data_IF_017225526057
#
_entry.id   IF_017225526057
#
_cell.length_a   1.000
_cell.length_b   1.000
_cell.length_c   1.000
_cell.angle_alpha   90.00
_cell.angle_beta   90.00
_cell.angle_gamma   90.00
#
_symmetry.space_group_name_H-M   'P 1'
#
loop_
_entity.id
_entity.type
_entity.pdbx_description
1 polymer ?
#
# COMPACT_ATOMS: atom_id res chain seq x y z
N UNK A 1 -21.09 -10.10 -14.46
CA UNK A 1 -21.04 -8.41 -13.85
C UNK A 1 -19.54 -7.90 -13.79
N UNK A 2 -19.35 -6.19 -14.06
CA UNK A 2 -17.87 -6.09 -14.00
C UNK A 2 -17.36 -6.12 -12.04
N UNK A 3 -16.36 -6.55 -12.15
CA UNK A 3 -15.63 -6.83 -11.21
C UNK A 3 -15.24 -5.57 -10.76
N UNK A 4 -15.46 -5.54 -8.78
CA UNK A 4 -15.71 -3.93 -8.35
C UNK A 4 -14.22 -3.59 -7.83
N UNK A 5 -13.96 -2.46 -7.99
CA UNK A 5 -12.84 -1.79 -7.43
C UNK A 5 -11.79 -2.11 -6.77
N UNK A 6 -12.70 -2.53 -5.27
CA UNK A 6 -12.20 -2.97 -4.41
C UNK A 6 -11.46 -4.31 -4.52
N UNK A 7 -12.07 -5.32 -5.72
CA UNK A 7 -11.95 -6.65 -6.00
C UNK A 7 -10.30 -6.84 -6.81
N UNK A 8 -10.53 -5.84 -7.69
CA UNK A 8 -9.77 -5.77 -8.36
C UNK A 8 -8.14 -5.13 -8.16
N UNK A 9 -8.77 -4.04 -6.86
CA UNK A 9 -6.87 -3.79 -5.56
C UNK A 9 -7.04 -5.16 -4.88
N UNK A 10 -8.02 -5.72 -4.26
CA UNK A 10 -7.22 -7.05 -3.32
C UNK A 10 -6.62 -8.11 -4.48
N UNK A 11 -6.91 -8.03 -6.04
CA UNK A 11 -6.11 -9.51 -7.12
C UNK A 11 -4.74 -8.79 -7.47
N UNK A 12 -4.92 -7.43 -7.69
CA UNK A 12 -3.42 -6.91 -7.54
C UNK A 12 -2.31 -7.08 -6.43
N UNK A 13 -3.15 -7.17 -5.71
CA UNK A 13 -2.29 -7.14 -4.32
C UNK A 13 -2.00 -8.47 -4.01
N UNK A 14 -2.86 -9.34 -4.17
CA UNK A 14 -2.40 -10.94 -4.28
C UNK A 14 -1.47 -11.18 -5.42
N UNK A 15 -1.53 -10.99 -6.81
CA UNK A 15 -0.92 -11.12 -7.73
C UNK A 15 0.78 -10.31 -7.30
N UNK A 16 0.79 -9.10 -6.92
CA UNK A 16 1.92 -8.76 -6.98
C UNK A 16 2.58 -9.46 -5.49
N UNK A 17 1.68 -9.88 -4.67
CA UNK A 17 2.69 -10.35 -3.20
C UNK A 17 3.08 -12.25 -4.03
N UNK A 18 2.70 -12.52 -4.84
CA UNK A 18 2.89 -13.82 -5.82
C UNK A 18 3.75 -13.85 -6.32
N UNK A 19 4.02 -12.83 -7.42
CA UNK A 19 5.46 -12.39 -8.07
C UNK A 19 6.54 -12.44 -7.12
N UNK A 20 6.55 -11.66 -5.87
CA UNK A 20 7.50 -11.84 -5.13
C UNK A 20 7.83 -12.90 -4.72
N UNK A 21 6.38 -14.11 -4.15
CA UNK A 21 7.32 -15.14 -4.32
C UNK A 21 7.67 -15.89 -5.15
N UNK A 22 7.64 -15.51 -6.55
CA UNK A 22 8.10 -16.24 -7.81
C UNK A 22 9.41 -15.62 -8.07
N UNK A 23 10.00 -14.46 -7.69
CA UNK A 23 10.92 -14.06 -7.72
C UNK A 23 11.98 -14.60 -6.96
N UNK A 24 11.62 -14.81 -5.75
CA UNK A 24 12.18 -15.00 -3.98
C UNK A 24 12.59 -17.06 -4.90
N UNK A 25 11.71 -17.46 -4.95
CA UNK A 25 11.92 -18.51 -5.59
C UNK A 25 13.02 -19.26 -6.09
N UNK A 26 12.89 -18.25 -8.14
CA UNK A 26 14.02 -18.63 -8.90
C UNK A 26 15.38 -18.11 -8.34
N UNK A 27 15.33 -16.92 -7.34
CA UNK A 27 16.53 -16.45 -6.99
C UNK A 27 17.59 -17.78 -5.81
N UNK A 28 16.33 -18.32 -4.98
CA UNK A 28 16.53 -19.44 -4.21
C UNK A 28 16.88 -20.75 -4.88
N UNK A 29 16.57 -20.92 -6.20
CA UNK A 29 17.13 -21.79 -7.17
C UNK A 29 18.61 -21.67 -7.50
N UNK A 30 18.93 -20.26 -8.11
CA UNK A 30 19.85 -19.77 -8.36
C UNK A 30 20.77 -20.02 -7.54
N UNK A 31 20.66 -19.48 -6.01
CA UNK A 31 21.90 -19.42 -5.09
C UNK A 31 21.85 -21.11 -4.24
N UNK A 32 20.82 -21.92 -4.36
CA UNK A 32 21.73 -23.30 -4.35
C UNK A 32 22.41 -24.19 -4.79
N UNK A 33 22.28 -23.42 -6.36
CA UNK A 33 23.39 -24.10 -7.40
C UNK A 33 24.98 -23.39 -7.28
N UNK A 34 24.77 -22.24 -6.76
CA UNK A 34 26.32 -21.14 -6.68
C UNK A 34 26.77 -20.11 -5.71
N UNK A 35 25.45 -20.49 -4.56
CA UNK A 35 25.93 -19.60 -3.05
C UNK A 35 26.43 -20.72 -2.02
N UNK A 36 27.54 -19.53 -1.38
CA UNK A 36 27.83 -20.72 0.28
C UNK A 36 26.21 -20.83 0.83
N UNK A 37 26.80 -21.27 2.03
CA UNK A 37 25.84 -21.70 3.36
C UNK A 37 24.72 -20.56 3.91
N UNK A 38 25.55 -19.31 4.47
CA UNK A 38 24.53 -18.47 4.41
C UNK A 38 23.75 -17.74 3.32
N UNK A 39 24.30 -17.62 2.37
CA UNK A 39 23.34 -16.94 0.95
C UNK A 39 22.18 -17.96 0.61
N UNK A 40 22.30 -19.66 0.93
CA UNK A 40 20.65 -20.30 0.97
C UNK A 40 20.21 -20.11 2.04
N UNK A 41 20.70 -19.82 3.03
CA UNK A 41 19.76 -19.36 4.40
C UNK A 41 18.85 -18.38 4.16
N UNK A 42 19.78 -17.31 4.10
CA UNK A 42 19.39 -16.32 3.50
C UNK A 42 18.24 -15.99 2.17
N UNK A 43 18.71 -16.51 1.19
CA UNK A 43 17.49 -16.94 0.10
C UNK A 43 16.47 -17.23 0.50
N UNK A 44 16.11 -18.54 1.36
CA UNK A 44 15.17 -19.71 1.70
C UNK A 44 14.46 -18.73 2.68
N UNK A 45 15.14 -17.94 3.64
CA UNK A 45 14.53 -17.01 4.62
C UNK A 45 13.35 -16.09 3.68
N UNK A 46 14.15 -15.32 2.74
CA UNK A 46 13.09 -14.62 2.25
C UNK A 46 11.83 -14.78 1.40
N UNK A 47 12.37 -16.11 0.93
CA UNK A 47 11.04 -17.09 -0.02
C UNK A 47 10.01 -17.57 1.03
N UNK A 48 10.67 -17.94 2.28
CA UNK A 48 9.43 -18.07 3.35
C UNK A 48 8.44 -17.14 3.91
N UNK A 49 9.33 -15.80 3.85
CA UNK A 49 8.60 -14.34 4.17
C UNK A 49 7.68 -14.24 3.37
N UNK A 50 8.20 -14.20 1.87
CA UNK A 50 7.18 -13.88 0.50
C UNK A 50 6.03 -14.74 0.78
N UNK A 51 6.11 -15.86 1.23
CA UNK A 51 5.15 -17.27 1.12
C UNK A 51 4.39 -17.01 1.68
N UNK A 52 4.76 -16.61 3.39
CA UNK A 52 3.83 -16.09 5.26
C UNK A 52 3.28 -14.55 4.85
N UNK A 53 3.87 -13.46 3.59
CA UNK A 53 3.51 -12.64 3.38
C UNK A 53 2.05 -12.51 2.79
N UNK A 54 2.39 -13.33 1.72
CA UNK A 54 1.03 -13.88 0.56
C UNK A 54 0.00 -14.48 1.32
N UNK A 55 0.65 -15.55 2.22
CA UNK A 55 -0.30 -16.17 3.13
C UNK A 55 -1.37 -15.40 3.58
N UNK A 56 -1.04 -14.51 4.55
CA UNK A 56 -1.43 -13.26 5.28
C UNK A 56 -2.65 -12.50 4.68
N UNK A 57 -2.65 -12.36 3.40
CA UNK A 57 -3.22 -11.54 2.36
C UNK A 57 -4.65 -12.50 1.69
N UNK A 58 -5.11 -14.00 1.98
CA UNK A 58 -5.60 -14.58 1.56
C UNK A 58 -6.27 -15.26 2.60
N UNK A 59 -7.75 -15.81 2.83
CA UNK A 59 -8.02 -16.54 3.80
C UNK A 59 -7.43 -17.73 4.07
N UNK A 60 -7.02 -18.74 4.78
CA UNK A 60 -6.62 -20.08 5.25
C UNK A 60 -6.77 -20.77 4.55
N UNK A 61 -8.50 -21.24 4.21
CA UNK A 61 -9.25 -22.65 3.28
C UNK A 61 -8.67 -21.85 1.94
N UNK A 62 -8.79 -21.19 1.58
CA UNK A 62 -8.02 -20.82 -0.11
C UNK A 62 -6.45 -20.38 -0.47
N UNK A 63 -5.68 -21.26 0.86
CA UNK A 63 -4.15 -21.72 0.97
C UNK A 63 -3.61 -22.38 -0.29
N UNK A 64 -3.61 -22.10 -1.77
CA UNK A 64 -3.18 -22.95 -2.48
C UNK A 64 -2.24 -24.41 -1.88
N UNK A 65 -1.62 -25.43 -2.41
CA UNK A 65 -1.08 -26.72 -1.14
C UNK A 65 -0.05 -25.88 -1.68
N UNK A 66 0.66 -25.65 -2.57
CA UNK A 66 1.94 -25.62 -2.71
C UNK A 66 2.44 -24.41 -2.27
N UNK A 67 1.64 -23.06 -1.43
CA UNK A 67 1.85 -22.42 -0.89
C UNK A 67 2.39 -22.97 0.54
N UNK A 68 0.80 -23.71 0.87
CA UNK A 68 1.49 -24.40 2.32
C UNK A 68 2.91 -25.01 2.13
N UNK A 69 3.33 -25.79 1.21
CA UNK A 69 3.98 -26.78 1.15
C UNK A 69 5.45 -25.85 1.02
N UNK A 70 5.58 -25.03 0.42
CA UNK A 70 6.50 -23.89 -0.05
C UNK A 70 6.78 -23.45 1.38
N UNK A 71 6.07 -22.90 2.19
CA UNK A 71 6.27 -22.32 3.81
C UNK A 71 6.85 -23.67 4.68
N UNK A 72 6.17 -24.60 4.46
CA UNK A 72 6.84 -26.02 5.52
C UNK A 72 7.94 -26.46 5.08
N UNK A 73 8.38 -26.35 3.77
CA UNK A 73 9.71 -27.06 2.78
C UNK A 73 10.93 -25.71 3.57
N UNK A 74 10.61 -24.40 3.38
CA UNK A 74 11.50 -23.74 3.78
C UNK A 74 11.94 -23.69 5.03
N UNK A 75 10.87 -23.66 6.25
CA UNK A 75 11.03 -23.41 7.42
C UNK A 75 11.72 -25.05 7.78
N UNK A 76 11.45 -26.10 7.72
CA UNK A 76 12.37 -27.15 7.48
C UNK A 76 13.93 -26.91 7.86
N UNK A 77 14.09 -26.34 5.90
CA UNK A 77 15.66 -26.22 5.54
C UNK A 77 15.78 -25.13 6.86
N UNK A 78 15.45 -23.88 6.82
CA UNK A 78 15.91 -22.60 7.82
C UNK A 78 16.28 -23.75 9.33
N UNK A 79 15.40 -24.19 9.59
CA UNK A 79 16.29 -25.22 11.37
C UNK A 79 16.99 -26.21 11.20
N UNK A 80 17.41 -26.59 9.72
CA UNK A 80 18.31 -27.74 9.76
C UNK A 80 19.31 -27.27 8.37
N UNK A 81 19.79 -25.98 8.04
CA UNK A 81 20.87 -25.57 7.33
C UNK A 81 22.26 -25.98 7.12
N UNK A 82 22.49 -26.19 8.21
CA UNK A 82 24.01 -26.65 8.90
C UNK A 82 24.51 -28.07 8.11
N UNK A 83 23.61 -28.81 8.03
CA UNK A 83 23.12 -30.58 7.37
C UNK A 83 23.27 -29.96 5.49
N UNK A 84 24.62 -30.04 4.81
CA UNK A 84 24.63 -30.23 3.47
C UNK A 84 23.47 -31.53 2.42
N UNK A 85 22.53 -32.29 3.31
CA UNK A 85 21.96 -33.17 3.16
C UNK A 85 20.72 -32.37 2.88
N UNK A 86 20.65 -31.42 3.71
CA UNK A 86 19.13 -30.33 3.32
C UNK A 86 18.98 -29.94 2.35
N UNK A 87 20.03 -29.25 1.86
CA UNK A 87 20.09 -28.67 0.35
C UNK A 87 19.63 -29.38 -0.91
N UNK A 88 20.34 -30.60 -0.83
CA UNK A 88 19.03 -31.36 -1.94
C UNK A 88 17.52 -32.09 -1.53
N UNK A 89 17.36 -32.08 -0.54
CA UNK A 89 16.07 -32.45 0.17
C UNK A 89 15.01 -31.23 -0.38
N UNK A 90 15.99 -29.89 -0.14
CA UNK A 90 15.26 -28.60 -0.30
C UNK A 90 14.80 -28.48 -1.76
N UNK A 91 15.90 -28.64 -2.49
CA UNK A 91 15.68 -28.42 -4.09
C UNK A 91 15.09 -29.64 -4.70
N UNK A 92 15.26 -30.84 -4.12
CA UNK A 92 13.84 -31.75 -4.75
C UNK A 92 12.69 -31.37 -4.36
N UNK A 93 12.10 -31.07 -3.31
CA UNK A 93 10.35 -30.40 -2.63
C UNK A 93 10.37 -29.07 -3.48
N UNK A 94 10.99 -28.07 -3.69
CA UNK A 94 10.72 -27.20 -4.19
C UNK A 94 10.54 -27.51 -5.45
N UNK A 95 11.49 -28.67 -6.38
CA UNK A 95 11.55 -28.66 -7.95
C UNK A 95 9.74 -29.56 -8.11
N UNK A 96 8.96 -29.81 -7.27
CA UNK A 96 7.29 -30.38 -7.33
C UNK A 96 6.80 -29.31 -6.87
N UNK A 97 7.19 -27.96 -6.39
CA UNK A 97 6.21 -27.15 -6.53
C UNK A 97 6.09 -26.05 -7.59
N UNK A 98 7.06 -26.63 -8.51
CA UNK A 98 7.71 -25.33 -9.50
C UNK A 98 6.71 -25.15 -10.33
N UNK A 99 5.85 -25.75 -10.90
CA UNK A 99 4.78 -26.25 -11.87
C UNK A 99 3.40 -25.35 -11.04
N UNK A 100 2.84 -25.87 -10.15
CA UNK A 100 1.96 -25.13 -9.58
C UNK A 100 2.15 -23.79 -9.35
N UNK A 101 3.43 -23.33 -8.79
CA UNK A 101 3.89 -21.98 -8.29
C UNK A 101 3.56 -21.09 -9.47
N UNK A 102 4.13 -21.43 -10.70
CA UNK A 102 4.51 -21.07 -11.77
C UNK A 102 3.19 -20.21 -12.67
N UNK A 103 2.15 -21.64 -12.73
CA UNK A 103 1.00 -21.49 -13.29
C UNK A 103 -0.08 -20.87 -12.31
N UNK A 104 -0.15 -21.02 -11.43
CA UNK A 104 -1.16 -20.57 -10.73
C UNK A 104 -2.00 -19.47 -10.98
N UNK A 105 -3.60 -19.19 -11.16
CA UNK A 105 -4.06 -18.03 -11.48
C UNK A 105 -5.18 -17.93 -9.99
N UNK A 106 -4.41 -16.51 -9.79
CA UNK A 106 -6.14 -16.33 -8.94
C UNK A 106 -7.39 -16.19 -9.75
N UNK A 107 -8.13 -17.14 -9.49
CA UNK A 107 -9.69 -16.85 -9.74
C UNK A 107 -10.30 -16.93 -8.18
N UNK A 108 -11.01 -15.86 -7.86
CA UNK A 108 -12.37 -16.32 -7.33
C UNK A 108 -13.70 -17.25 -7.87
N UNK A 109 -13.86 -18.30 -7.77
CA UNK A 109 -15.27 -19.01 -8.70
C UNK A 109 -16.36 -17.99 -8.39
N UNK A 110 -17.23 -17.49 -9.86
CA UNK A 110 -18.34 -16.54 -9.50
C UNK A 110 -19.60 -17.48 -8.79
N UNK A 111 -19.53 -18.71 -8.36
CA UNK A 111 -20.23 -19.50 -6.92
C UNK A 111 -19.84 -18.93 -6.01
N UNK A 112 -18.77 -18.46 -5.20
CA UNK A 112 -18.47 -17.49 -4.27
C UNK A 112 -19.29 -15.78 -3.88
N UNK A 113 -19.64 -15.09 -5.15
CA UNK A 113 -20.18 -14.22 -5.54
C UNK A 113 -21.62 -14.01 -4.70
N UNK A 114 -21.42 -13.61 -3.47
CA UNK A 114 -22.86 -13.60 -2.70
C UNK A 114 -22.93 -12.21 -2.70
N UNK A 115 -24.29 -11.49 -3.37
CA UNK A 115 -24.59 -10.37 -3.73
C UNK A 115 -24.42 -8.96 -2.73
N UNK A 116 -24.35 -9.91 -1.31
CA UNK A 116 -25.47 -9.14 -0.07
C UNK A 116 -23.67 -9.19 0.78
N UNK A 117 -22.62 -9.20 0.18
CA UNK A 117 -21.04 -9.48 0.39
C UNK A 117 -20.19 -8.35 -0.48
N UNK A 118 -21.14 -7.51 -1.54
CA UNK A 118 -20.52 -6.69 -2.00
C UNK A 118 -19.96 -5.46 -1.24
N UNK A 119 -18.79 -5.51 -1.42
CA UNK A 119 -17.65 -4.45 -0.13
C UNK A 119 -17.97 -2.91 -0.98
N UNK A 120 -17.81 -2.97 -2.29
CA UNK A 120 -18.35 -1.64 -2.92
C UNK A 120 -19.78 -1.30 -2.77
N UNK A 121 -20.62 -1.75 -2.97
CA UNK A 121 -22.03 -1.50 -2.73
C UNK A 121 -22.10 -1.28 -0.73
N UNK A 122 -21.73 -1.77 0.27
CA UNK A 122 -21.26 -2.05 1.21
C UNK A 122 -20.88 -0.74 1.76
N UNK A 123 -19.88 -0.09 1.14
CA UNK A 123 -18.89 0.96 1.21
C UNK A 123 -19.68 2.10 0.58
N UNK A 124 -20.17 2.53 -0.29
CA UNK A 124 -21.27 3.15 -0.99
C UNK A 124 -22.33 3.40 0.01
N UNK A 125 -23.14 2.37 0.16
CA UNK A 125 -23.89 3.02 1.06
C UNK A 125 -23.75 3.65 2.86
N UNK A 126 -22.52 3.23 2.94
CA UNK A 126 -22.15 4.09 4.40
C UNK A 126 -21.46 5.16 4.09
N UNK A 127 -20.74 5.28 2.71
CA UNK A 127 -19.76 6.64 3.06
C UNK A 127 -21.21 7.93 2.15
N UNK A 128 -21.98 7.05 1.55
CA UNK A 128 -23.47 8.53 1.58
C UNK A 128 -24.10 8.58 2.53
N UNK A 129 -23.72 8.10 3.14
CA UNK A 129 -24.23 8.62 4.93
C UNK A 129 -23.71 9.33 5.62
N UNK A 130 -22.28 9.40 5.33
CA UNK A 130 -21.24 9.56 6.21
C UNK A 130 -20.69 11.67 5.65
N UNK A 131 -19.91 11.89 6.43
CA UNK A 131 -19.70 13.03 5.93
C UNK A 131 -18.37 12.95 4.68
N UNK A 132 -17.89 11.86 4.66
CA UNK A 132 -16.84 11.76 3.67
C UNK A 132 -17.13 12.61 2.01
N UNK A 133 -18.02 12.84 1.85
CA UNK A 133 -18.24 13.58 0.21
C UNK A 133 -17.91 14.56 0.72
N UNK A 134 -18.28 15.74 1.78
CA UNK A 134 -18.55 16.99 2.30
C UNK A 134 -16.87 16.98 2.12
N UNK A 135 -16.14 16.26 2.91
CA UNK A 135 -14.95 16.20 3.46
C UNK A 135 -13.66 16.52 2.29
N UNK A 136 -13.98 15.76 1.30
CA UNK A 136 -13.07 15.67 -0.06
C UNK A 136 -13.42 16.73 -0.74
N UNK A 137 -14.76 17.53 -0.91
CA UNK A 137 -15.11 18.49 -1.11
C UNK A 137 -14.10 19.55 -0.48
N UNK A 138 -14.24 19.47 0.85
CA UNK A 138 -13.64 20.61 1.72
C UNK A 138 -12.57 20.78 1.30
N UNK A 139 -11.62 19.71 0.84
CA UNK A 139 -10.25 19.36 0.66
C UNK A 139 -9.75 20.03 -0.63
N UNK A 140 -11.08 19.69 -1.62
CA UNK A 140 -10.60 20.05 -3.02
C UNK A 140 -10.64 21.73 -3.13
N UNK A 141 -11.62 22.52 -2.47
CA UNK A 141 -12.07 24.07 -2.67
C UNK A 141 -10.83 24.50 -1.75
N UNK A 142 -9.92 23.95 -0.87
CA UNK A 142 -9.08 24.74 -0.25
C UNK A 142 -8.03 24.47 -0.94
N UNK A 143 -7.20 23.28 -1.68
CA UNK A 143 -6.58 23.29 -2.47
C UNK A 143 -6.42 24.03 -3.44
N UNK A 144 -7.40 24.49 -4.15
CA UNK A 144 -8.17 25.21 -5.33
C UNK A 144 -7.70 26.81 -4.75
N UNK A 145 -8.20 27.54 -3.33
CA UNK A 145 -7.90 28.82 -2.90
C UNK A 145 -6.54 28.56 -2.42
N UNK A 146 -5.56 27.53 -2.04
CA UNK A 146 -4.30 28.31 -2.25
C UNK A 146 -3.34 28.18 -2.95
N UNK A 147 -3.81 27.51 -4.47
CA UNK A 147 -3.89 27.54 -5.56
C UNK A 147 -4.12 29.06 -6.11
N UNK A 148 -4.96 29.52 -5.91
CA UNK A 148 -5.89 30.78 -6.80
C UNK A 148 -4.94 31.51 -5.84
N UNK A 149 -4.11 31.91 -4.41
CA UNK A 149 -3.97 32.74 -3.58
C UNK A 149 -2.43 33.76 -4.38
N UNK A 150 -1.88 32.82 -5.31
CA UNK A 150 -0.44 33.69 -5.66
C UNK A 150 0.31 33.38 -4.50
N UNK A 151 0.37 32.99 -3.61
CA UNK A 151 1.22 33.43 -2.62
C UNK A 151 2.15 32.25 -2.63
N UNK A 152 2.36 31.27 -3.67
CA UNK A 152 3.48 30.37 -3.51
C UNK A 152 3.76 30.87 -5.01
N UNK A 153 5.09 31.12 -4.33
CA UNK A 153 6.19 31.81 -5.58
C UNK A 153 7.15 30.40 -6.38
N UNK A 154 7.19 29.09 -5.13
CA UNK A 154 7.70 27.86 -5.82
C UNK A 154 7.14 27.30 -7.13
N UNK A 155 7.35 27.14 -7.79
CA UNK A 155 7.01 26.80 -9.10
C UNK A 155 6.92 24.77 -8.64
N UNK A 156 7.88 24.01 -7.54
CA UNK A 156 7.92 22.95 -7.13
C UNK A 156 6.64 22.72 -6.26
N UNK A 157 6.61 24.12 -5.38
CA UNK A 157 5.47 23.83 -4.02
C UNK A 157 4.22 23.79 -4.68
N UNK A 158 4.11 24.76 -5.82
CA UNK A 158 2.39 24.83 -6.58
C UNK A 158 2.30 23.19 -7.68
N UNK A 159 3.24 22.99 -8.23
CA UNK A 159 3.59 21.48 -9.11
C UNK A 159 2.63 20.55 -7.87
N UNK A 160 3.19 19.96 -6.28
CA UNK A 160 3.10 19.24 -5.39
C UNK A 160 1.20 19.74 -4.95
N UNK A 161 0.79 20.72 -4.51
CA UNK A 161 -0.28 21.11 -4.76
C UNK A 161 -1.33 20.48 -5.96
N UNK A 162 -0.84 20.67 -6.98
CA UNK A 162 -1.76 20.41 -8.47
C UNK A 162 -1.58 18.83 -8.80
N UNK A 163 -0.73 18.18 -8.23
CA UNK A 163 -0.79 16.93 -8.34
C UNK A 163 -1.34 15.96 -6.65
N UNK A 164 -1.37 16.62 -5.57
CA UNK A 164 -2.04 16.45 -4.32
C UNK A 164 -3.94 16.74 -4.68
N UNK A 165 -4.56 17.93 -5.44
CA UNK A 165 -5.71 18.04 -5.94
C UNK A 165 -6.12 17.36 -7.34
N UNK A 166 -5.20 16.83 -8.10
CA UNK A 166 -5.25 15.45 -8.84
C UNK A 166 -6.30 14.64 -8.46
N UNK A 167 -5.11 13.76 -7.21
CA UNK A 167 -4.81 12.67 -6.50
C UNK A 167 -6.22 12.76 -5.54
N UNK A 168 -6.79 13.98 -4.76
CA UNK A 168 -8.18 13.86 -4.17
C UNK A 168 -9.06 13.79 -5.22
N UNK A 169 -9.21 14.61 -6.21
CA UNK A 169 -9.97 14.54 -6.65
C UNK A 169 -10.35 13.20 -7.79
N UNK A 170 -9.57 12.73 -8.23
CA UNK A 170 -9.32 11.36 -8.95
C UNK A 170 -9.83 10.21 -8.04
N UNK A 171 -10.30 10.40 -6.70
CA UNK A 171 -10.13 9.39 -4.93
C UNK A 171 -11.64 9.97 -4.87
N UNK A 172 -12.23 10.76 -4.75
CA UNK A 172 -13.42 11.38 -4.15
C UNK A 172 -14.61 10.28 -4.71
N UNK A 173 -14.50 9.83 -5.65
CA UNK A 173 -15.49 9.11 -5.72
C UNK A 173 -15.42 7.00 -5.87
N UNK A 174 -14.10 6.87 -5.81
CA UNK A 174 -13.39 5.99 -5.41
C UNK A 174 -14.08 4.34 -4.58
N UNK A 175 -13.67 3.68 -4.12
CA UNK A 175 -14.17 2.49 -3.56
C UNK A 175 -13.48 2.43 -1.91
N UNK A 176 -13.70 1.40 -1.48
CA UNK A 176 -12.89 1.81 -0.05
C UNK A 176 -11.52 1.61 0.09
N UNK A 177 -10.99 1.09 -0.93
CA UNK A 177 -9.15 0.82 -1.46
C UNK A 177 -8.97 2.35 -1.31
N UNK A 178 -9.65 3.66 -2.49
CA UNK A 178 -9.49 4.37 -2.62
C UNK A 178 -9.37 5.31 -1.65
N UNK A 179 -10.48 5.47 -0.07
CA UNK A 179 -10.20 5.99 0.62
C UNK A 179 -9.55 5.88 1.23
N UNK A 180 -9.23 4.38 1.66
CA UNK A 180 -7.26 4.08 3.09
C UNK A 180 -6.33 4.55 2.21
N UNK A 181 -6.31 3.98 0.88
CA UNK A 181 -5.22 5.11 0.40
C UNK A 181 -5.18 6.44 0.44
N UNK A 182 -5.86 7.16 0.25
CA UNK A 182 -6.11 8.91 -0.01
C UNK A 182 -5.91 9.25 1.45
N UNK A 183 -6.29 8.75 2.62
CA UNK A 183 -6.19 9.26 4.07
C UNK A 183 -4.43 9.13 4.22
N UNK A 184 -4.38 8.17 4.22
CA UNK A 184 -2.40 7.92 4.30
C UNK A 184 -1.58 8.54 3.75
N UNK A 185 -2.12 8.63 2.03
CA UNK A 185 -1.68 9.76 1.19
C UNK A 185 -1.50 11.06 1.40
N UNK A 186 -3.07 11.54 1.75
CA UNK A 186 -2.93 13.29 2.97
C UNK A 186 -2.69 13.70 3.70
N UNK A 187 -2.48 12.80 4.66
CA UNK A 187 -1.94 12.67 5.72
C UNK A 187 -0.72 13.01 5.83
N UNK A 188 0.19 12.22 5.27
CA UNK A 188 1.54 12.26 4.67
C UNK A 188 2.10 13.23 4.23
N UNK A 189 1.34 13.56 3.12
CA UNK A 189 1.72 15.32 2.44
C UNK A 189 1.19 16.21 3.20
N UNK A 190 0.55 16.12 4.17
CA UNK A 190 0.32 17.30 5.29
C UNK A 190 1.35 17.15 6.40
N UNK A 191 2.12 16.13 6.48
CA UNK A 191 3.15 16.12 7.74
C UNK A 191 4.47 16.77 6.86
N UNK A 192 4.39 16.03 5.76
CA UNK A 192 5.71 16.36 4.89
C UNK A 192 5.72 18.29 3.92
N UNK A 193 4.56 18.55 3.81
CA UNK A 193 4.80 19.35 2.66
C UNK A 193 3.90 20.72 3.80
N UNK A 194 3.30 20.62 4.75
CA UNK A 194 2.19 21.52 5.53
C UNK A 194 3.34 22.38 6.62
N UNK A 195 4.09 21.64 7.09
CA UNK A 195 5.36 22.22 8.28
C UNK A 195 6.45 23.47 7.81
N UNK A 196 6.62 23.49 6.61
CA UNK A 196 8.06 23.77 6.04
C UNK A 196 7.03 25.18 5.21
N UNK A 197 6.30 24.99 4.32
CA UNK A 197 5.87 26.32 3.41
C UNK A 197 4.66 26.85 3.94
N UNK A 198 3.56 26.63 4.56
CA UNK A 198 2.23 26.92 4.63
C UNK A 198 2.45 27.84 5.45
N UNK A 199 3.21 27.91 7.07
CA UNK A 199 2.80 28.52 8.44
C UNK A 199 3.56 30.02 8.09
N UNK A 200 4.08 30.24 6.89
CA UNK A 200 4.49 31.44 7.33
C UNK A 200 4.09 32.66 6.08
N UNK A 201 3.24 31.96 5.41
CA UNK A 201 2.36 33.14 4.42
C UNK A 201 1.13 33.08 5.40
N UNK A 202 1.34 34.21 5.49
CA UNK A 202 0.09 34.80 6.01
C UNK A 202 -1.23 34.65 5.69
N UNK A 203 -1.37 34.89 4.18
CA UNK A 203 -3.04 34.51 3.76
C UNK A 203 -3.25 33.05 3.30
N UNK A 204 -2.35 32.10 3.31
CA UNK A 204 -2.28 30.53 3.30
C UNK A 204 -2.60 30.29 4.55
N UNK A 205 -2.28 30.86 5.17
CA UNK A 205 -2.24 30.39 7.22
C UNK A 205 -3.58 29.96 7.71
N UNK A 206 -4.58 30.67 7.78
CA UNK A 206 -5.93 30.11 7.87
C UNK A 206 -6.47 28.71 6.71
N UNK A 207 -6.30 28.76 5.62
CA UNK A 207 -6.85 28.13 5.05
C UNK A 207 -5.49 26.74 5.32
N UNK A 208 -4.55 26.46 5.35
CA UNK A 208 -3.74 25.27 5.84
C UNK A 208 -4.38 24.95 6.96
N UNK A 209 -4.36 25.41 7.97
CA UNK A 209 -5.02 25.20 9.39
C UNK A 209 -6.57 24.16 9.36
N UNK A 210 -7.47 25.04 8.45
CA UNK A 210 -8.73 24.80 8.22
C UNK A 210 -8.76 23.31 7.30
N UNK A 211 -7.69 22.98 6.33
CA UNK A 211 -6.85 22.04 5.71
C UNK A 211 -6.65 20.85 6.49
N UNK A 212 -5.06 21.24 7.52
CA UNK A 212 -4.98 20.18 8.63
C UNK A 212 -6.29 19.55 9.53
N UNK A 213 -7.43 20.08 9.91
CA UNK A 213 -8.44 19.66 10.54
C UNK A 213 -9.16 19.20 9.71
N UNK A 214 -9.73 19.57 8.50
CA UNK A 214 -10.20 18.37 7.36
C UNK A 214 -9.98 17.11 7.39
N UNK A 215 -8.17 17.18 7.39
CA UNK A 215 -7.77 15.78 7.01
C UNK A 215 -8.24 15.09 8.81
N UNK A 216 -8.26 15.80 9.82
CA UNK A 216 -7.77 14.64 10.53
C UNK A 216 -9.51 14.63 10.34
N UNK A 217 -10.50 15.41 10.33
CA UNK A 217 -11.85 14.88 10.20
C UNK A 217 -12.27 13.69 9.44
N UNK A 218 -11.45 13.81 8.28
CA UNK A 218 -11.46 12.83 7.15
C UNK A 218 -11.18 11.47 8.27
N UNK A 219 -9.92 11.65 8.68
CA UNK A 219 -9.45 10.46 9.70
C UNK A 219 -10.33 9.31 10.38
N UNK A 220 -10.88 10.11 11.33
CA UNK A 220 -12.18 9.70 12.26
C UNK A 220 -13.49 9.54 11.15
N UNK A 221 -13.59 10.10 10.35
CA UNK A 221 -14.71 9.89 9.63
C UNK A 221 -14.55 8.32 8.35
N UNK A 222 -13.33 8.29 8.58
CA UNK A 222 -13.20 6.91 7.40
C UNK A 222 -13.05 6.06 8.65
N UNK A 223 -12.45 6.24 9.89
CA UNK A 223 -12.85 5.20 10.71
C UNK A 223 -14.25 4.68 11.44
N UNK A 224 -15.01 5.50 11.49
CA UNK A 224 -16.23 5.30 11.29
C UNK A 224 -17.10 4.46 10.31
N UNK A 225 -16.89 4.82 8.66
CA UNK A 225 -17.27 4.50 7.95
C UNK A 225 -16.49 2.87 8.09
N UNK A 226 -15.50 2.55 7.82
CA UNK A 226 -14.79 1.34 8.33
C UNK A 226 -15.71 0.50 9.54
N UNK A 227 -15.49 0.84 10.27
CA UNK A 227 -16.44 0.04 11.62
C UNK A 227 -17.74 -0.48 11.55
N UNK A 228 -18.68 0.60 10.39
CA UNK A 228 -19.48 -0.23 10.14
C UNK A 228 -19.66 -1.27 8.97
N UNK A 229 -18.80 -0.74 8.39
CA UNK A 229 -18.88 -2.53 6.90
C UNK A 229 -17.91 -3.74 7.94
N UNK A 230 -17.09 -3.20 8.92
CA UNK A 230 -16.76 -4.13 9.71
C UNK A 230 -18.25 -4.85 10.36
N UNK A 231 -19.21 -4.18 11.05
CA UNK A 231 -20.06 -4.66 11.80
C UNK A 231 -20.64 -5.55 10.47
N UNK A 232 -21.46 -4.74 9.55
CA UNK A 232 -22.11 -5.35 8.61
C UNK A 232 -21.81 -6.67 7.89
N UNK A 233 -20.45 -6.94 7.83
CA UNK A 233 -19.42 -7.87 7.44
C UNK A 233 -19.46 -8.87 8.30
N UNK A 234 -19.13 -8.65 9.50
CA UNK A 234 -19.02 -9.76 10.96
C UNK A 234 -20.82 -10.32 11.27
N UNK A 235 -22.06 -9.69 10.92
CA UNK A 235 -23.69 -10.11 10.66
C UNK A 235 -23.73 -10.72 9.73
N UNK A 236 -23.24 -10.77 8.34
CA UNK A 236 -23.19 -11.18 7.15
C UNK A 236 -22.33 -12.59 7.20
N UNK A 237 -21.52 -13.00 7.78
CA UNK A 237 -20.50 -13.87 8.03
C UNK A 237 -20.23 -13.88 9.53
N UNK A 238 -20.85 -14.88 10.19
CA UNK A 238 -20.11 -15.34 11.74
C UNK A 238 -19.39 -16.37 11.49
N UNK A 239 -17.82 -15.87 12.06
CA UNK A 239 -16.70 -16.22 12.36
C UNK A 239 -15.52 -16.04 11.30
N UNK A 240 -15.59 -14.91 10.33
CA UNK A 240 -14.43 -15.15 9.33
C UNK A 240 -14.44 -13.80 8.89
N UNK A 241 -14.30 -12.66 9.28
CA UNK A 241 -13.64 -11.46 8.62
C UNK A 241 -12.57 -11.07 9.94
N UNK A 242 -11.63 -12.01 10.49
CA UNK A 242 -10.61 -10.95 11.46
C UNK A 242 -9.74 -10.32 10.69
N UNK A 243 -10.38 -9.39 11.43
CA UNK A 243 -9.93 -7.77 10.56
C UNK A 243 -9.03 -7.65 9.18
N UNK A 244 -10.45 -7.14 8.55
CA UNK A 244 -9.44 -6.05 7.43
C UNK A 244 -8.80 -5.46 7.94
N UNK A 245 -7.55 -5.61 7.39
CA UNK A 245 -6.21 -4.83 7.68
C UNK A 245 -6.07 -3.25 7.60
N UNK A 246 -6.72 -2.53 9.01
CA UNK A 246 -6.55 -1.79 9.76
C UNK A 246 -5.91 -0.43 8.73
N UNK A 247 -3.96 -0.69 8.08
CA UNK A 247 -3.72 -0.33 7.25
C UNK A 247 -2.84 -0.94 5.98
N UNK A 248 -3.92 0.12 4.95
CA UNK A 248 -3.18 -0.29 3.80
C UNK A 248 -1.66 -0.51 3.66
N UNK A 249 -0.72 -1.47 3.53
CA UNK A 249 0.31 -1.38 3.14
C UNK A 249 1.09 -0.06 2.08
N UNK A 250 0.98 0.97 2.44
CA UNK A 250 1.65 1.64 0.92
C UNK A 250 3.33 0.89 0.41
N UNK A 251 2.73 0.29 -0.71
CA UNK A 251 3.79 -0.04 -1.55
C UNK A 251 4.85 1.38 -1.92
N UNK A 252 6.21 1.17 -1.88
CA UNK A 252 7.14 2.25 -2.09
C UNK A 252 7.08 2.80 -3.45
N UNK A 253 6.26 4.39 -3.48
CA UNK A 253 6.91 5.13 -4.67
C UNK A 253 7.19 5.84 -4.74
N UNK A 254 7.00 6.43 -3.22
CA UNK A 254 7.80 7.74 -2.50
C UNK A 254 9.14 8.21 -1.59
N UNK A 255 9.91 7.12 -1.68
CA UNK A 255 11.00 7.42 -1.20
C UNK A 255 12.39 8.20 -2.39
N UNK A 256 11.69 9.24 -3.01
CA UNK A 256 12.54 10.43 -3.53
C UNK A 256 12.85 11.60 -2.29
N UNK A 257 13.45 11.43 -1.99
CA UNK A 257 13.77 13.02 -0.52
C UNK A 257 13.37 13.75 -1.94
N UNK A 258 12.92 15.16 -1.38
CA UNK A 258 12.89 16.39 -2.21
C UNK A 258 14.68 16.76 -2.44
N UNK A 259 14.86 17.36 -3.43
CA UNK A 259 15.97 18.40 -3.84
C UNK A 259 15.95 19.10 -2.84
N UNK A 260 17.30 18.39 -2.02
CA UNK A 260 18.22 19.45 -1.52
C UNK A 260 18.29 21.13 -2.23
N UNK A 261 17.50 22.35 -1.89
CA UNK A 261 17.79 23.34 -2.65
C UNK A 261 19.15 23.84 -1.68
N UNK A 262 20.14 23.70 -2.35
CA UNK A 262 21.65 24.25 -1.93
C UNK A 262 21.79 25.99 -2.14
N UNK A 263 21.49 26.23 -1.13
CA UNK A 263 21.36 27.98 -1.71
C UNK A 263 22.47 28.70 -2.36
N UNK A 264 22.37 29.85 -3.00
CA UNK A 264 23.74 30.27 -4.00
C UNK A 264 24.77 30.29 -3.02
N UNK A 265 25.97 29.80 -3.31
CA UNK A 265 27.06 29.98 -2.52
C UNK A 265 27.64 31.70 -2.29
N UNK A 266 27.77 32.12 -1.27
CA UNK A 266 28.60 33.09 -1.33
C UNK A 266 29.83 33.15 -0.90
N UNK A 267 30.26 32.54 -1.87
CA UNK A 267 31.65 32.75 -2.05
C UNK A 267 31.66 33.03 -3.40
N UNK A 268 31.97 34.00 -3.74
CA UNK A 268 32.42 34.49 -5.09
C UNK A 268 32.81 36.34 -4.85
N UNK A 269 33.41 36.91 -4.13
CA UNK A 269 33.64 38.43 -3.97
C UNK A 269 34.32 38.44 -3.15
N UNK A 270 35.92 38.61 -3.57
CA UNK A 270 37.53 38.65 -2.85
C UNK A 270 38.36 38.01 -3.83
N UNK A 271 39.26 38.60 -4.80
CA UNK A 271 39.84 39.67 -5.01
C UNK A 271 40.66 39.41 -6.33
N UNK A 272 40.96 40.90 -6.88
CA UNK A 272 41.78 40.71 -7.83
C UNK A 272 42.17 42.03 -7.54
N UNK A 273 43.58 41.59 -6.80
CA UNK A 273 44.67 42.77 -7.43
C UNK A 273 45.86 42.95 -7.83
N UNK A 274 45.59 44.36 -9.08
CA UNK A 274 46.73 44.90 -9.53
C UNK A 274 48.22 45.36 -8.63
#
# INVERSE_FOLDING_TARGET
MANTDSYNAFLRNVQEKHELVRSAYTHLFETIANGNLDEKLKASTKLREACLTLAKSIAEPDHPEWLRNCIAITGAYNANHEDPRHNVKLLNKLMHQSHALRNHTWEMTDQDRRDDLNLDKIYQQYRDQSRLPELFKALIEMLEAILASGEIDSIAARQSIEELLGFVRANQHGGLYSLLTSREFIGKFMKNWAWEYARDLPGIKQTAKAFEKTVEDMGLETDEVYGHISESLNEKLPGGLAALPHKPQVIGYLERKPPQLTGPNSQDLEHDPD
#
